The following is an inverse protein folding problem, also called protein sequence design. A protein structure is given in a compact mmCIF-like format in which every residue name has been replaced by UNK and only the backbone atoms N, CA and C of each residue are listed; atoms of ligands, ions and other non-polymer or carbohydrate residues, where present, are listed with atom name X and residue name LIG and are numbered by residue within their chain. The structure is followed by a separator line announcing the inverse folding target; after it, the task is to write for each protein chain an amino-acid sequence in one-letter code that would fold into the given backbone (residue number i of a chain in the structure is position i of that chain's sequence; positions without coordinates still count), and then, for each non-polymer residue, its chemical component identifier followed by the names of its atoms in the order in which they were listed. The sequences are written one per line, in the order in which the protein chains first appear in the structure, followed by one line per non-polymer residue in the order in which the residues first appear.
data_IF_107869684749
#
_entry.id   IF_107869684749
#
_cell.length_a   1.000
_cell.length_b   1.000
_cell.length_c   1.000
_cell.angle_alpha   90.00
_cell.angle_beta   90.00
_cell.angle_gamma   90.00
#
_symmetry.space_group_name_H-M   'P 1'
#
loop_
_entity.id
_entity.type
_entity.pdbx_description
1 polymer ?
#
# COMPACT_ATOMS: atom_id res chain seq x y z
N UNK A 1 -13.98 -15.31 8.87
CA UNK A 1 -14.09 -14.17 9.73
C UNK A 1 -13.07 -13.36 9.61
N UNK A 2 -12.55 -11.80 8.99
CA UNK A 2 -11.55 -10.89 9.22
C UNK A 2 -11.55 -10.69 10.97
N UNK A 3 -9.92 -11.39 10.76
CA UNK A 3 -9.68 -11.44 12.32
C UNK A 3 -9.17 -9.82 12.89
N UNK A 4 -8.76 -8.78 11.89
CA UNK A 4 -8.03 -7.31 12.10
C UNK A 4 -8.89 -6.95 11.46
N UNK A 5 -8.81 -5.26 11.57
CA UNK A 5 -8.73 -4.07 10.86
C UNK A 5 -7.83 -4.30 9.28
N UNK A 6 -6.67 -4.46 9.70
CA UNK A 6 -5.74 -4.78 8.90
C UNK A 6 -6.09 -5.83 7.57
N UNK A 7 -6.45 -6.79 7.90
CA UNK A 7 -6.81 -8.01 7.19
C UNK A 7 -7.62 -7.11 5.86
N UNK A 8 -9.03 -6.13 6.49
CA UNK A 8 -9.91 -5.65 5.81
C UNK A 8 -9.40 -4.66 4.62
N UNK A 9 -8.19 -4.29 4.72
CA UNK A 9 -7.66 -3.04 4.16
C UNK A 9 -6.74 -4.03 2.79
N UNK A 10 -6.54 -5.70 3.24
CA UNK A 10 -6.35 -6.06 2.02
C UNK A 10 -6.74 -6.95 0.81
N UNK A 11 -8.72 -6.59 1.33
CA UNK A 11 -9.40 -7.30 0.54
C UNK A 11 -10.61 -6.26 0.07
N UNK A 12 -10.59 -4.92 0.98
CA UNK A 12 -11.66 -4.21 0.24
C UNK A 12 -11.03 -2.63 0.22
N UNK A 13 -11.61 -2.23 -0.71
CA UNK A 13 -11.32 -0.38 -0.37
C UNK A 13 -11.88 0.00 0.95
N UNK A 14 -11.02 0.72 1.30
CA UNK A 14 -11.09 1.30 2.76
C UNK A 14 -12.05 2.51 2.96
N UNK A 15 -12.87 3.33 4.01
CA UNK A 15 -13.05 4.54 4.08
C UNK A 15 -13.17 5.02 5.63
N UNK A 16 -12.47 6.15 5.14
CA UNK A 16 -12.17 6.58 6.75
C UNK A 16 -12.63 8.69 6.52
N UNK A 17 -13.89 8.63 7.15
CA UNK A 17 -14.20 10.21 7.70
C UNK A 17 -13.58 10.61 8.51
N UNK A 18 -12.64 11.83 7.87
CA UNK A 18 -10.99 11.89 8.72
C UNK A 18 -11.55 14.01 9.28
N UNK A 19 -12.37 14.81 8.18
CA UNK A 19 -12.53 16.28 8.44
C UNK A 19 -13.52 16.30 8.15
N UNK A 20 -13.87 17.16 9.41
CA UNK A 20 -15.39 17.78 9.15
C UNK A 20 -15.41 19.57 9.38
N UNK A 21 -16.01 20.11 8.80
CA UNK A 21 -15.96 21.73 9.34
C UNK A 21 -17.56 22.34 8.44
N UNK A 22 -17.53 23.13 9.45
CA UNK A 22 -19.33 23.61 9.31
C UNK A 22 -18.88 25.59 9.56
N UNK A 23 -19.58 25.79 10.91
CA UNK A 23 -19.91 27.11 11.33
C UNK A 23 -18.60 27.31 12.03
N UNK A 24 -17.94 28.39 11.93
CA UNK A 24 -17.28 29.14 12.64
C UNK A 24 -17.37 29.60 14.18
N UNK A 25 -19.20 29.63 14.59
CA UNK A 25 -19.32 30.11 15.81
C UNK A 25 -20.64 28.57 16.12
N UNK A 26 -20.42 28.48 17.39
CA UNK A 26 -21.48 27.36 17.94
C UNK A 26 -23.08 27.84 18.09
N UNK A 27 -23.38 29.33 17.73
CA UNK A 27 -24.82 29.85 17.91
C UNK A 27 -25.16 30.39 16.02
N UNK A 28 -23.95 29.76 15.04
CA UNK A 28 -24.38 30.19 13.79
C UNK A 28 -24.74 28.88 12.53
N UNK A 29 -25.90 29.00 12.57
CA UNK A 29 -25.74 27.66 11.48
C UNK A 29 -24.85 27.94 10.29
N UNK A 30 -24.22 26.88 9.61
CA UNK A 30 -23.85 27.07 8.45
C UNK A 30 -24.60 27.29 7.18
N UNK A 31 -23.94 28.61 6.30
CA UNK A 31 -23.95 28.14 4.93
C UNK A 31 -23.97 26.98 4.14
N UNK A 32 -22.63 27.17 4.18
CA UNK A 32 -21.90 25.37 3.76
C UNK A 32 -20.97 24.49 4.95
N UNK A 33 -21.16 23.17 4.64
CA UNK A 33 -20.26 22.52 5.08
C UNK A 33 -19.81 21.36 4.58
N UNK A 34 -18.13 20.99 4.88
CA UNK A 34 -17.42 20.12 4.27
C UNK A 34 -17.32 19.15 4.96
N UNK A 35 -17.12 18.13 4.38
CA UNK A 35 -16.52 16.47 4.95
C UNK A 35 -14.89 15.71 3.95
N UNK A 36 -14.41 15.99 4.41
CA UNK A 36 -13.16 15.32 4.08
C UNK A 36 -13.11 13.00 4.09
N UNK A 37 -13.05 12.52 3.16
CA UNK A 37 -13.22 11.63 3.19
C UNK A 37 -11.91 11.09 1.95
N UNK A 38 -10.90 9.86 3.22
CA UNK A 38 -9.70 9.39 2.69
C UNK A 38 -10.24 7.78 2.07
N UNK A 39 -9.42 7.26 1.07
CA UNK A 39 -10.28 6.12 1.08
C UNK A 39 -8.71 5.08 0.37
N UNK A 40 -8.62 3.98 1.06
CA UNK A 40 -7.32 2.96 0.37
C UNK A 40 -8.09 2.44 -0.86
N UNK A 41 -7.80 2.69 -1.68
CA UNK A 41 -8.07 2.13 -3.24
C UNK A 41 -7.57 0.94 -3.44
N UNK A 42 -8.24 -0.37 -3.57
CA UNK A 42 -7.99 -1.50 -3.89
C UNK A 42 -7.48 -1.69 -5.06
N UNK A 43 -6.28 -2.19 -5.51
CA UNK A 43 -6.35 -2.48 -7.65
C UNK A 43 -7.29 -3.02 -7.87
N UNK A 44 -7.90 -2.64 -8.65
CA UNK A 44 -8.96 -3.20 -9.66
C UNK A 44 -10.13 -2.12 -9.64
N UNK A 45 -10.32 -1.19 -8.27
CA UNK A 45 -11.02 0.50 -8.52
C UNK A 45 -10.22 1.18 -8.57
N UNK A 46 -10.77 2.42 -9.58
CA UNK A 46 -10.02 3.42 -9.42
C UNK A 46 -10.65 4.89 -8.32
N UNK A 47 -9.50 5.95 -8.61
CA UNK A 47 -10.79 7.27 -8.08
C UNK A 47 -11.69 7.36 -8.14
N UNK A 48 -12.17 7.42 -9.61
CA UNK A 48 -13.39 7.64 -10.51
C UNK A 48 -14.49 6.86 -9.95
N UNK A 49 -13.98 5.45 -9.85
CA UNK A 49 -15.18 4.45 -9.71
C UNK A 49 -15.58 5.02 -7.82
N UNK A 50 -14.60 5.36 -7.14
CA UNK A 50 -15.07 5.58 -5.59
C UNK A 50 -15.50 6.82 -5.24
N UNK A 51 -15.25 8.06 -6.71
CA UNK A 51 -15.98 9.24 -6.63
C UNK A 51 -17.50 9.06 -6.67
N UNK A 52 -17.69 8.32 -7.97
CA UNK A 52 -18.95 7.85 -8.72
C UNK A 52 -19.91 7.15 -7.45
N UNK A 53 -19.42 5.92 -6.83
CA UNK A 53 -20.10 5.93 -5.78
C UNK A 53 -20.65 6.56 -4.63
N UNK A 54 -19.87 7.34 -4.24
CA UNK A 54 -19.75 8.39 -3.35
C UNK A 54 -21.34 9.35 -3.75
N UNK A 55 -21.35 9.79 -5.42
CA UNK A 55 -21.86 10.60 -5.44
C UNK A 55 -23.47 9.62 -5.33
N UNK A 56 -23.18 8.24 -6.16
CA UNK A 56 -24.77 7.47 -5.78
C UNK A 56 -25.37 7.59 -4.67
N UNK A 57 -24.08 6.97 -3.28
CA UNK A 57 -25.04 6.79 -2.35
C UNK A 57 -25.48 8.46 -1.22
N UNK A 58 -24.44 9.74 -1.55
CA UNK A 58 -25.02 10.82 -0.80
C UNK A 58 -26.50 11.07 -2.23
N UNK A 59 -26.54 11.08 -3.11
CA UNK A 59 -27.78 11.07 -3.84
C UNK A 59 -28.60 12.28 -3.55
N UNK A 60 -27.64 13.36 -3.45
CA UNK A 60 -28.30 15.07 -3.29
C UNK A 60 -27.52 15.65 -4.08
N UNK A 61 -28.38 16.60 -5.29
CA UNK A 61 -27.81 17.54 -5.82
C UNK A 61 -27.02 18.24 -5.05
N UNK A 62 -27.21 18.82 -4.26
CA UNK A 62 -26.90 20.08 -3.41
C UNK A 62 -25.38 19.69 -3.08
N UNK A 63 -25.31 18.67 -2.92
CA UNK A 63 -23.69 18.03 -2.23
C UNK A 63 -22.86 18.20 -3.59
N UNK A 64 -21.76 18.68 -3.50
CA UNK A 64 -20.65 18.78 -4.36
C UNK A 64 -19.52 17.94 -3.90
N UNK A 65 -19.18 16.89 -4.22
CA UNK A 65 -17.83 15.72 -4.61
C UNK A 65 -17.08 16.15 -5.40
N UNK A 66 -15.87 16.68 -5.00
CA UNK A 66 -14.72 17.16 -5.22
C UNK A 66 -13.79 15.69 -4.97
N UNK A 67 -12.76 15.54 -5.91
CA UNK A 67 -10.99 14.85 -5.85
C UNK A 67 -10.43 15.90 -4.94
N UNK A 68 -9.98 15.91 -4.17
CA UNK A 68 -8.73 16.88 -3.52
C UNK A 68 -7.37 15.78 -3.89
N UNK A 69 -7.30 14.81 -3.67
CA UNK A 69 -6.23 14.04 -3.84
C UNK A 69 -6.13 12.53 -4.64
N UNK A 70 -6.28 12.36 -5.73
CA UNK A 70 -6.91 11.48 -6.80
C UNK A 70 -5.36 10.51 -7.01
N UNK A 71 -5.09 9.15 -6.16
CA UNK A 71 -4.32 8.73 -7.00
C UNK A 71 -4.36 7.03 -7.28
N UNK A 72 -4.57 6.61 -8.16
CA UNK A 72 -5.14 5.57 -8.63
C UNK A 72 -4.21 4.42 -8.22
N UNK A 73 -4.31 3.36 -7.37
CA UNK A 73 -3.68 2.40 -7.07
C UNK A 73 -2.59 1.79 -8.89
N UNK A 74 -1.91 1.20 -7.82
CA UNK A 74 -0.55 0.89 -8.72
C UNK A 74 -1.18 -0.83 -9.57
N UNK A 75 -0.66 -0.93 -11.00
CA UNK A 75 -0.98 -2.61 -11.36
C UNK A 75 -0.43 -3.57 -10.77
N UNK A 76 -0.67 -4.33 -10.58
CA UNK A 76 -0.60 -5.90 -9.77
C UNK A 76 0.70 -6.62 -11.12
N UNK A 77 1.51 -6.57 -10.42
CA UNK A 77 2.57 -7.16 -11.08
C UNK A 77 2.46 -8.47 -11.05
N UNK A 78 2.52 -9.53 -12.15
CA UNK A 78 2.55 -10.78 -12.53
C UNK A 78 3.57 -12.03 -11.22
N UNK A 79 3.14 -12.70 -11.11
CA UNK A 79 4.26 -13.77 -9.97
C UNK A 79 4.70 -14.97 -11.31
N UNK A 80 4.21 -14.94 -12.57
CA UNK A 80 5.00 -15.83 -13.22
C UNK A 80 5.90 -15.03 -14.23
N UNK A 81 6.82 -13.47 -14.31
CA UNK A 81 7.27 -12.52 -14.19
C UNK A 81 8.83 -13.61 -14.12
N UNK A 82 9.96 -13.28 -15.13
CA UNK A 82 11.60 -13.53 -14.50
C UNK A 82 11.47 -12.78 -13.42
N UNK A 83 11.70 -11.51 -12.59
CA UNK A 83 11.85 -10.90 -11.84
C UNK A 83 10.99 -11.22 -10.82
N UNK A 84 9.60 -11.77 -10.68
CA UNK A 84 9.09 -12.63 -9.40
C UNK A 84 10.07 -13.85 -8.89
N UNK A 85 10.28 -14.71 -10.28
CA UNK A 85 11.07 -16.09 -10.03
C UNK A 85 12.52 -15.77 -9.56
N UNK A 86 13.17 -14.84 -10.12
CA UNK A 86 14.58 -14.58 -9.83
C UNK A 86 14.52 -13.75 -7.92
N UNK A 87 13.51 -13.58 -7.80
CA UNK A 87 13.17 -12.85 -6.13
C UNK A 87 13.19 -14.35 -5.61
N UNK A 88 12.08 -15.07 -5.72
CA UNK A 88 11.65 -16.10 -5.16
C UNK A 88 12.95 -17.13 -4.92
N UNK A 89 13.87 -17.36 -6.01
CA UNK A 89 14.82 -17.86 -6.00
C UNK A 89 16.00 -17.59 -5.27
N UNK A 90 16.24 -16.54 -5.35
CA UNK A 90 17.23 -15.72 -4.34
C UNK A 90 17.08 -15.74 -2.94
N UNK A 91 15.52 -15.84 -2.56
CA UNK A 91 15.05 -16.42 -1.12
C UNK A 91 15.48 -17.48 -0.29
N UNK A 92 14.70 -18.51 -1.55
CA UNK A 92 14.73 -20.01 -0.83
C UNK A 92 16.04 -20.26 -1.04
N UNK A 93 17.41 -19.58 -1.92
CA UNK A 93 18.58 -20.10 -1.93
C UNK A 93 18.96 -19.70 -0.45
N UNK A 94 18.44 -18.60 0.07
CA UNK A 94 18.96 -17.94 1.70
C UNK A 94 18.64 -18.96 2.87
N UNK A 95 17.31 -19.60 2.68
CA UNK A 95 16.56 -20.25 3.70
C UNK A 95 15.70 -21.25 2.49
N UNK A 96 16.07 -22.69 2.50
CA UNK A 96 15.15 -23.38 1.92
C UNK A 96 13.50 -24.10 2.60
N UNK A 97 13.51 -23.19 3.73
CA UNK A 97 12.24 -23.41 4.96
C UNK A 97 11.47 -22.29 4.22
N UNK A 98 11.86 -20.92 3.85
CA UNK A 98 11.12 -19.74 3.84
C UNK A 98 9.78 -20.31 2.73
N UNK A 99 8.92 -19.84 2.91
CA UNK A 99 7.44 -19.97 1.70
C UNK A 99 7.66 -18.30 1.09
N UNK A 100 7.79 -18.67 0.03
CA UNK A 100 7.42 -17.21 -0.54
C UNK A 100 5.76 -17.08 -1.09
N UNK A 101 5.48 -15.98 -0.64
CA UNK A 101 3.99 -15.89 -1.38
C UNK A 101 4.24 -14.37 -2.43
N UNK A 102 2.78 -13.96 -2.87
CA UNK A 102 2.36 -12.70 -3.30
C UNK A 102 2.08 -12.12 -2.26
N UNK A 103 2.19 -10.51 -1.70
CA UNK A 103 1.14 -9.87 -0.44
C UNK A 103 1.20 -8.57 -1.27
N UNK A 104 0.18 -8.22 -0.96
CA UNK A 104 -0.12 -6.05 -1.38
C UNK A 104 0.48 -5.17 -0.14
N UNK A 105 1.68 -4.45 -0.68
CA UNK A 105 1.79 -3.58 -0.23
C UNK A 105 0.93 -2.61 0.01
N UNK A 106 0.42 -2.07 1.95
CA UNK A 106 -0.77 -1.90 1.61
C UNK A 106 -0.30 0.08 2.32
N UNK A 107 0.45 0.48 1.74
CA UNK A 107 1.33 1.76 1.37
C UNK A 107 2.22 2.92 0.74
N UNK A 108 1.75 3.96 0.40
CA UNK A 108 2.03 4.29 -1.05
C UNK A 108 4.21 3.91 -0.90
N UNK A 109 4.57 3.76 -1.74
CA UNK A 109 6.02 3.93 -2.13
C UNK A 109 6.35 4.29 -3.70
N UNK A 110 7.59 4.98 -3.77
CA UNK A 110 8.47 5.98 -5.03
C UNK A 110 7.90 4.66 -5.79
N UNK A 111 7.55 3.33 -5.85
CA UNK A 111 8.05 2.26 -6.61
C UNK A 111 6.89 2.20 -7.73
N UNK A 112 5.85 3.22 -7.40
CA UNK A 112 4.12 3.73 -8.45
C UNK A 112 5.19 4.51 -9.36
N UNK A 113 6.47 5.31 -9.56
CA UNK A 113 7.07 5.73 -10.25
C UNK A 113 7.86 4.62 -11.96
N UNK A 114 7.68 3.60 -11.31
CA UNK A 114 9.05 2.88 -12.00
C UNK A 114 7.56 1.96 -12.95
N UNK A 115 6.40 2.27 -13.05
CA UNK A 115 5.55 1.31 -13.65
C UNK A 115 5.42 1.92 -15.20
N UNK A 116 6.04 3.19 -15.55
CA UNK A 116 6.19 3.58 -16.87
C UNK A 116 7.18 3.02 -17.56
N UNK A 117 8.40 2.53 -16.66
CA UNK A 117 9.37 2.18 -17.48
C UNK A 117 9.59 0.37 -17.28
N UNK A 118 9.10 -0.32 -16.45
CA UNK A 118 8.54 -1.71 -16.30
C UNK A 118 7.37 -2.36 -15.51
N UNK A 119 6.60 -3.26 -16.48
CA UNK A 119 5.22 -3.59 -15.89
C UNK A 119 5.60 -4.73 -14.67
N UNK A 120 6.61 -4.92 -14.58
CA UNK A 120 7.25 -5.89 -13.50
C UNK A 120 7.77 -4.92 -12.61
N UNK A 121 6.80 -4.88 -11.33
CA UNK A 121 7.53 -3.74 -9.96
C UNK A 121 7.45 -4.46 -8.54
N UNK A 122 8.23 -5.13 -8.31
CA UNK A 122 8.28 -6.01 -6.43
C UNK A 122 8.50 -4.78 -5.89
N UNK A 123 7.38 -5.05 -4.72
CA UNK A 123 7.66 -4.13 -3.36
C UNK A 123 8.19 -4.95 -2.27
N UNK A 124 9.68 -5.41 -2.41
CA UNK A 124 10.32 -6.31 -1.39
C UNK A 124 11.25 -5.37 -1.02
N UNK A 125 11.54 -6.23 0.38
CA UNK A 125 12.71 -5.72 1.15
C UNK A 125 12.80 -7.02 1.84
N UNK A 126 14.49 -7.54 1.90
CA UNK A 126 14.58 -8.81 2.49
C UNK A 126 14.99 -8.23 3.99
N UNK A 127 13.90 -8.16 5.08
CA UNK A 127 14.23 -8.43 6.22
C UNK A 127 13.08 -8.85 7.09
N UNK A 128 13.88 -9.86 8.38
CA UNK A 128 13.26 -10.39 8.85
C UNK A 128 12.31 -9.22 10.20
N UNK A 129 10.76 -9.44 9.55
CA UNK A 129 10.44 -8.69 10.89
C UNK A 129 9.78 -9.07 11.70
N UNK A 130 9.62 -8.66 12.78
CA UNK A 130 9.26 -9.29 13.92
C UNK A 130 8.01 -9.06 14.96
N UNK A 131 7.04 -9.38 14.99
CA UNK A 131 5.93 -8.81 15.79
C UNK A 131 6.01 -7.40 16.43
N UNK A 132 6.95 -7.58 17.35
CA UNK A 132 7.39 -6.66 18.10
C UNK A 132 8.38 -5.32 17.39
N UNK A 133 9.06 -5.73 16.26
CA UNK A 133 9.08 -4.50 15.57
C UNK A 133 8.80 -3.95 14.38
N UNK A 134 7.45 -4.08 13.63
CA UNK A 134 6.63 -4.19 12.90
C UNK A 134 5.63 -2.54 13.33
N UNK A 135 5.96 -2.55 14.93
CA UNK A 135 5.26 -1.77 15.20
C UNK A 135 5.62 -0.19 15.60
N UNK A 136 7.68 -0.10 14.90
CA UNK A 136 8.25 0.85 15.04
C UNK A 136 8.50 1.70 13.66
N UNK A 137 7.27 0.96 12.62
CA UNK A 137 7.84 1.78 11.50
C UNK A 137 7.04 3.02 11.66
N UNK A 138 7.42 3.88 11.51
CA UNK A 138 7.42 5.25 11.34
C UNK A 138 7.31 5.90 12.79
N UNK A 139 7.81 5.03 13.83
CA UNK A 139 7.30 5.69 14.98
C UNK A 139 8.59 5.79 15.77
N UNK A 140 8.49 6.16 16.81
CA UNK A 140 9.96 6.20 18.25
C UNK A 140 10.72 5.04 17.86
N UNK A 141 12.06 5.25 17.99
CA UNK A 141 13.09 4.45 18.12
C UNK A 141 12.91 3.28 16.92
N UNK A 142 12.21 3.61 15.62
CA UNK A 142 12.43 2.78 14.43
C UNK A 142 13.92 2.14 14.49
N UNK A 143 13.76 0.80 13.99
CA UNK A 143 15.10 0.14 14.27
C UNK A 143 14.92 -1.35 13.52
N UNK A 144 15.97 -1.51 12.81
CA UNK A 144 16.68 -2.55 12.19
C UNK A 144 17.56 -4.09 12.97
N UNK A 145 17.07 -5.15 13.36
CA UNK A 145 17.82 -5.86 13.58
C UNK A 145 19.65 -5.75 13.09
N UNK A 146 20.78 -5.92 13.65
CA UNK A 146 21.77 -5.85 12.82
C UNK A 146 22.29 -7.09 11.74
N UNK A 147 21.80 -8.26 12.59
CA UNK A 147 21.38 -9.78 11.90
C UNK A 147 20.72 -9.52 10.72
N UNK A 148 19.77 -8.98 10.63
CA UNK A 148 18.72 -9.05 9.73
C UNK A 148 19.43 -8.07 8.00
N UNK A 149 19.73 -6.66 8.75
CA UNK A 149 20.49 -6.12 8.15
C UNK A 149 21.81 -6.47 7.15
N UNK A 150 22.44 -7.56 8.16
CA UNK A 150 22.96 -8.43 7.22
C UNK A 150 22.90 -9.29 5.86
N UNK A 151 21.89 -10.08 6.80
CA UNK A 151 21.32 -10.97 5.72
C UNK A 151 20.57 -10.48 4.12
N UNK A 152 20.08 -9.02 4.67
CA UNK A 152 19.38 -8.26 3.45
C UNK A 152 20.82 -7.83 2.62
N UNK A 153 21.77 -7.30 3.17
CA UNK A 153 23.31 -7.38 1.65
C UNK A 153 23.70 -8.69 1.59
N UNK A 154 23.42 -9.60 2.07
CA UNK A 154 23.68 -11.10 1.02
C UNK A 154 22.70 -11.14 0.31
N UNK A 155 21.53 -11.20 0.66
CA UNK A 155 20.38 -11.52 -0.52
C UNK A 155 20.78 -10.38 -1.13
N UNK A 156 20.15 -9.10 -1.44
CA UNK A 156 20.81 -8.41 -2.34
C UNK A 156 21.95 -8.47 -3.42
N UNK A 157 23.35 -8.84 -2.69
CA UNK A 157 24.59 -9.26 -3.41
C UNK A 157 24.31 -10.74 -4.55
N UNK A 158 23.33 -11.67 -3.71
CA UNK A 158 22.74 -12.78 -4.33
C UNK A 158 22.11 -12.32 -5.53
N UNK A 159 21.10 -11.42 -5.62
CA UNK A 159 20.23 -11.04 -6.56
C UNK A 159 20.39 -10.46 -7.51
N UNK A 160 21.65 -9.45 -7.85
CA UNK A 160 22.15 -8.83 -8.84
C UNK A 160 23.31 -9.41 -9.26
N UNK A 161 23.67 -10.55 -8.64
CA UNK A 161 24.89 -11.71 -9.00
C UNK A 161 24.03 -12.31 -10.08
N UNK A 162 22.85 -12.84 -9.83
CA UNK A 162 21.97 -13.76 -10.38
C UNK A 162 21.36 -13.17 -11.89
N UNK A 163 20.75 -11.64 -11.21
CA UNK A 163 20.28 -11.20 -12.90
C UNK A 163 21.50 -11.01 -13.93
N UNK A 164 22.11 -10.82 -12.98
CA UNK A 164 23.40 -10.45 -14.37
C UNK A 164 24.28 -11.59 -15.26
N UNK A 165 23.83 -12.83 -14.38
CA UNK A 165 23.92 -14.11 -15.56
C UNK A 165 22.94 -14.60 -16.16
N UNK A 166 22.28 -14.09 -16.25
CA UNK A 166 21.26 -14.38 -17.36
C UNK A 166 21.04 -13.60 -18.20
#
# INVERSE_FOLDING_TARGET
MLQSKDDAAGLRTTTAATMASGSPKSNILPTRATGVINFRILPGETTETVKQRVIDLVDDERVEVTDEYGINPSPVSPTDSTGYQLISKTIRGMDENILVAPYMVRGGTDARYFYDVSPNVYRFMFLRARPETIGYVHGIDEHVATESYFEAIRYYYHLVRQSMAG
#
